data_IF_838081645212
#
_entry.id   IF_838081645212
#
_cell.length_a   1.000
_cell.length_b   1.000
_cell.length_c   1.000
_cell.angle_alpha   90.00
_cell.angle_beta   90.00
_cell.angle_gamma   90.00
#
_symmetry.space_group_name_H-M   'P 1'
#
loop_
_entity.id
_entity.type
_entity.pdbx_description
1 polymer ?
#
# COMPACT_ATOMS: atom_id res chain seq x y z
N UNK A 1 46.44 -23.55 10.12
CA UNK A 1 46.26 -22.27 9.50
C UNK A 1 45.46 -21.73 8.66
N UNK A 2 44.97 -22.45 7.93
CA UNK A 2 43.12 -21.56 7.18
C UNK A 2 42.10 -21.81 8.18
N UNK A 3 42.47 -22.98 9.45
CA UNK A 3 41.14 -23.42 9.94
C UNK A 3 41.35 -22.17 11.41
N UNK A 4 42.64 -22.17 12.01
CA UNK A 4 43.02 -21.08 13.04
C UNK A 4 42.69 -19.69 12.67
N UNK A 5 42.94 -19.13 11.65
CA UNK A 5 42.45 -17.80 10.86
C UNK A 5 41.06 -17.79 10.92
N UNK A 6 40.38 -18.87 10.49
CA UNK A 6 38.99 -18.82 10.20
C UNK A 6 38.28 -18.55 11.88
N UNK A 7 38.76 -19.33 12.60
CA UNK A 7 38.47 -19.16 14.00
C UNK A 7 38.95 -17.95 14.94
N UNK A 8 39.85 -17.33 14.60
CA UNK A 8 40.02 -16.00 15.08
C UNK A 8 39.68 -14.93 14.43
N UNK A 9 38.98 -14.86 13.41
CA UNK A 9 38.05 -14.09 12.48
C UNK A 9 36.46 -14.66 12.70
N UNK A 10 36.67 -15.72 13.85
CA UNK A 10 34.96 -15.69 13.76
C UNK A 10 34.01 -16.08 12.38
N UNK A 11 35.33 -16.34 11.24
CA UNK A 11 34.58 -16.61 10.07
C UNK A 11 34.62 -18.48 9.72
N UNK A 12 34.54 -18.98 10.35
CA UNK A 12 34.98 -20.43 11.09
C UNK A 12 33.17 -21.27 10.53
N UNK A 13 32.85 -22.34 9.99
CA UNK A 13 31.51 -22.37 9.40
C UNK A 13 31.91 -23.86 9.69
N UNK A 14 30.11 -24.43 10.05
CA UNK A 14 29.82 -25.69 9.52
C UNK A 14 29.85 -26.25 8.42
N UNK A 15 29.91 -27.62 7.62
CA UNK A 15 29.98 -27.75 6.58
C UNK A 15 28.18 -28.13 5.95
N UNK A 16 27.78 -26.74 5.93
CA UNK A 16 26.54 -26.63 5.78
C UNK A 16 26.59 -25.01 4.50
N UNK A 17 25.44 -24.49 4.09
CA UNK A 17 25.60 -23.97 2.79
C UNK A 17 24.81 -22.49 3.87
N UNK A 18 25.57 -21.44 3.79
CA UNK A 18 25.44 -20.20 4.49
C UNK A 18 26.24 -18.85 4.42
N UNK A 19 26.24 -18.00 4.92
CA UNK A 19 26.93 -16.61 4.96
C UNK A 19 27.38 -15.80 5.49
N UNK A 20 28.56 -15.67 6.00
CA UNK A 20 29.00 -15.00 6.94
C UNK A 20 29.57 -13.42 6.07
N UNK A 21 29.67 -12.60 6.66
CA UNK A 21 30.33 -11.71 6.39
C UNK A 21 31.09 -10.76 7.54
N UNK A 22 32.26 -10.18 7.40
CA UNK A 22 33.25 -9.32 8.76
C UNK A 22 33.01 -8.07 8.30
N UNK A 23 32.80 -7.44 9.00
CA UNK A 23 32.83 -6.04 9.29
C UNK A 23 34.34 -5.63 9.99
N UNK A 24 35.08 -5.31 9.86
CA UNK A 24 36.61 -5.50 10.42
C UNK A 24 36.58 -3.59 11.22
N UNK A 25 35.23 -3.09 10.73
CA UNK A 25 35.81 -1.33 10.77
C UNK A 25 34.23 -0.99 10.18
N UNK A 26 33.33 -0.43 11.28
CA UNK A 26 31.94 0.66 11.23
C UNK A 26 32.48 2.19 11.03
N UNK A 27 32.31 2.71 10.07
CA UNK A 27 32.28 4.29 10.23
C UNK A 27 31.21 5.06 9.74
N UNK A 28 30.27 5.60 10.17
CA UNK A 28 29.09 5.99 10.08
C UNK A 28 29.53 7.33 8.63
N UNK A 29 29.00 7.42 7.43
CA UNK A 29 29.17 8.05 6.67
C UNK A 29 28.33 9.48 7.05
N UNK A 30 27.61 9.47 7.78
CA UNK A 30 26.75 10.36 8.09
C UNK A 30 26.87 11.34 9.58
N UNK A 31 28.07 10.81 9.98
CA UNK A 31 28.63 11.87 10.86
C UNK A 31 30.15 11.81 11.00
N UNK A 32 30.77 12.90 9.36
CA UNK A 32 32.10 12.73 9.50
C UNK A 32 33.18 13.44 10.66
N UNK A 33 32.50 13.96 11.27
CA UNK A 33 33.39 14.64 12.67
C UNK A 33 33.28 13.31 13.62
N UNK A 34 32.81 11.96 13.63
CA UNK A 34 33.40 10.67 14.21
C UNK A 34 33.12 10.86 15.69
N UNK A 35 32.66 11.97 16.13
CA UNK A 35 31.98 12.04 17.47
C UNK A 35 30.51 11.23 17.89
N UNK A 36 29.88 10.80 17.11
CA UNK A 36 28.73 10.27 17.62
C UNK A 36 28.75 8.70 16.77
N UNK A 37 29.91 8.49 16.66
CA UNK A 37 29.61 6.91 16.40
C UNK A 37 29.22 5.52 17.68
N UNK A 38 28.46 5.16 16.26
CA UNK A 38 27.45 3.93 17.59
C UNK A 38 28.41 3.19 18.01
N UNK A 39 27.91 2.62 19.22
CA UNK A 39 29.19 1.24 20.19
C UNK A 39 28.54 0.23 19.52
N UNK A 40 29.15 -0.93 19.71
CA UNK A 40 28.85 -2.15 18.74
C UNK A 40 27.67 -2.92 19.15
N UNK A 41 27.22 -2.56 20.47
CA UNK A 41 26.38 -3.03 20.82
C UNK A 41 24.94 -2.19 20.47
N UNK A 42 24.84 -0.83 20.30
CA UNK A 42 23.87 -0.22 19.27
C UNK A 42 23.88 -0.78 17.83
N UNK A 43 24.95 -1.08 17.28
CA UNK A 43 25.29 -1.55 15.87
C UNK A 43 24.63 -3.28 15.94
N UNK A 44 25.05 -3.71 17.11
CA UNK A 44 24.21 -4.87 17.06
C UNK A 44 22.39 -5.01 17.49
N UNK A 45 22.16 -4.11 17.81
CA UNK A 45 20.67 -3.95 18.28
C UNK A 45 19.98 -3.23 16.93
N UNK A 46 20.75 -3.23 15.87
CA UNK A 46 19.95 -2.47 14.83
C UNK A 46 20.04 -3.52 14.10
N UNK A 47 21.57 -4.64 13.69
CA UNK A 47 21.16 -5.86 13.08
C UNK A 47 20.29 -6.77 13.33
N UNK A 48 19.80 -6.61 14.57
CA UNK A 48 19.17 -7.85 15.35
C UNK A 48 17.64 -7.41 15.39
N UNK A 49 17.37 -5.96 15.39
CA UNK A 49 15.90 -5.73 14.91
C UNK A 49 15.29 -5.51 13.30
N UNK A 50 16.73 -4.99 12.61
CA UNK A 50 16.42 -5.31 10.86
C UNK A 50 16.41 -6.69 10.33
N UNK A 51 17.00 -7.79 11.35
CA UNK A 51 16.89 -9.12 10.59
C UNK A 51 15.64 -9.50 11.32
N UNK A 52 15.02 -9.05 12.37
CA UNK A 52 13.62 -9.62 12.96
C UNK A 52 12.71 -8.58 12.13
N UNK A 53 12.77 -7.71 11.73
CA UNK A 53 11.63 -7.01 11.26
C UNK A 53 11.44 -7.25 9.73
N UNK A 54 12.46 -7.59 9.10
CA UNK A 54 12.37 -7.39 7.32
C UNK A 54 12.66 -9.35 7.15
N UNK A 55 13.27 -10.31 8.19
CA UNK A 55 13.48 -11.38 7.31
C UNK A 55 12.47 -12.85 8.64
N UNK A 56 11.68 -12.20 9.57
CA UNK A 56 10.75 -12.86 10.01
C UNK A 56 10.00 -14.07 9.53
N UNK A 57 10.10 -13.95 7.77
CA UNK A 57 9.30 -14.92 7.29
C UNK A 57 10.08 -16.21 6.87
N UNK A 58 11.53 -15.63 6.79
CA UNK A 58 12.38 -17.29 6.61
C UNK A 58 12.79 -17.62 7.84
N UNK A 59 13.05 -16.68 8.70
CA UNK A 59 13.21 -17.11 10.52
C UNK A 59 12.36 -18.17 10.57
N UNK A 60 10.87 -17.60 11.30
CA UNK A 60 10.35 -18.36 11.45
C UNK A 60 9.72 -19.48 10.53
N UNK A 61 10.15 -20.20 9.49
CA UNK A 61 9.46 -21.10 8.32
C UNK A 61 10.82 -22.11 8.95
N UNK A 62 12.17 -21.47 9.92
CA UNK A 62 13.37 -22.31 9.94
C UNK A 62 14.86 -22.35 8.38
N UNK A 63 13.96 -21.36 7.17
CA UNK A 63 14.82 -21.27 6.37
C UNK A 63 16.19 -20.31 6.84
N UNK A 64 15.88 -19.65 7.75
CA UNK A 64 17.05 -18.34 8.34
C UNK A 64 17.34 -18.54 9.50
N UNK A 65 18.59 -18.65 9.96
CA UNK A 65 19.26 -18.22 11.09
C UNK A 65 20.21 -16.89 11.51
N UNK A 66 20.02 -16.08 12.49
CA UNK A 66 21.20 -15.25 12.08
C UNK A 66 21.77 -14.94 13.16
N UNK A 67 23.00 -14.75 13.48
CA UNK A 67 24.03 -14.69 14.42
C UNK A 67 24.87 -13.94 14.58
N UNK A 68 24.67 -13.38 15.33
CA UNK A 68 25.73 -12.18 15.10
C UNK A 68 26.68 -11.75 16.51
N UNK A 69 28.13 -11.38 16.06
CA UNK A 69 29.06 -11.11 17.13
C UNK A 69 29.62 -9.92 17.04
N UNK A 70 29.38 -9.25 17.64
CA UNK A 70 30.30 -7.74 17.62
C UNK A 70 30.55 -7.49 18.85
N UNK A 71 32.48 -7.76 18.76
CA UNK A 71 32.97 -7.85 19.75
C UNK A 71 32.92 -8.44 21.15
N UNK A 72 32.47 -9.61 21.22
CA UNK A 72 31.88 -10.52 22.08
C UNK A 72 30.35 -10.43 22.78
N UNK A 73 29.76 -9.30 22.24
CA UNK A 73 28.03 -9.14 22.23
C UNK A 73 27.39 -10.37 21.15
N UNK A 74 27.11 -11.32 21.82
CA UNK A 74 26.52 -12.36 21.22
C UNK A 74 24.88 -12.44 21.07
N UNK A 75 24.62 -12.64 19.89
CA UNK A 75 23.04 -12.13 19.75
C UNK A 75 22.32 -13.62 18.83
N UNK A 76 21.37 -13.61 18.94
CA UNK A 76 20.49 -15.06 18.05
C UNK A 76 19.30 -14.49 17.48
N UNK A 77 19.03 -14.91 16.34
CA UNK A 77 17.49 -14.45 16.07
C UNK A 77 17.03 -16.25 14.96
N UNK A 78 16.55 -16.44 15.97
CA UNK A 78 16.26 -18.21 15.19
C UNK A 78 14.52 -18.21 15.04
N UNK A 79 13.72 -19.20 15.15
CA UNK A 79 12.31 -19.75 14.82
C UNK A 79 12.19 -19.38 16.21
N UNK A 80 13.01 -19.96 17.46
CA UNK A 80 12.44 -19.83 18.89
C UNK A 80 12.49 -18.32 19.17
N UNK A 81 13.43 -17.58 19.32
CA UNK A 81 13.61 -16.23 19.74
C UNK A 81 12.62 -15.33 18.37
N UNK A 82 12.08 -15.19 17.42
CA UNK A 82 11.95 -14.18 16.51
C UNK A 82 10.30 -14.07 17.62
N UNK A 83 9.45 -14.59 17.91
CA UNK A 83 8.28 -13.97 18.24
C UNK A 83 8.54 -13.38 19.83
N UNK A 84 9.88 -12.90 20.20
CA UNK A 84 10.08 -12.30 21.62
C UNK A 84 10.25 -10.79 20.95
N UNK A 85 10.36 -10.50 19.74
CA UNK A 85 10.03 -9.35 18.73
C UNK A 85 8.69 -9.07 18.67
N UNK A 86 8.13 -8.24 19.16
CA UNK A 86 6.92 -7.55 19.65
C UNK A 86 6.51 -6.86 18.24
N UNK A 87 7.21 -6.00 17.69
CA UNK A 87 6.76 -5.86 16.29
C UNK A 87 6.65 -6.34 15.13
N UNK A 88 6.90 -8.15 15.17
CA UNK A 88 6.89 -8.95 13.97
C UNK A 88 5.91 -9.99 14.78
N UNK A 89 5.69 -10.53 15.88
CA UNK A 89 5.26 -11.10 16.65
C UNK A 89 3.56 -11.61 16.05
N UNK A 90 3.15 -10.44 15.66
CA UNK A 90 1.53 -10.42 15.19
C UNK A 90 1.22 -10.76 14.17
N UNK A 91 2.48 -10.24 12.81
CA UNK A 91 2.63 -11.20 11.53
C UNK A 91 2.76 -12.22 11.75
N UNK A 92 3.71 -12.48 12.47
CA UNK A 92 3.81 -14.75 12.23
C UNK A 92 2.79 -15.35 12.77
N UNK A 93 1.51 -14.76 13.56
CA UNK A 93 1.01 -14.82 13.99
C UNK A 93 -0.08 -15.28 12.98
N UNK A 94 -0.43 -14.03 12.40
CA UNK A 94 -1.47 -13.64 11.41
C UNK A 94 -0.89 -15.29 9.83
N UNK A 95 0.86 -15.19 10.26
CA UNK A 95 0.99 -15.94 8.62
C UNK A 95 0.77 -17.40 8.85
N UNK A 96 1.37 -17.79 10.58
CA UNK A 96 0.81 -18.83 10.49
C UNK A 96 -0.10 -19.95 10.51
N UNK A 97 -1.40 -19.03 10.77
CA UNK A 97 -2.58 -19.24 10.96
C UNK A 97 -3.70 -18.80 10.48
N UNK A 98 -2.94 -18.99 8.85
CA UNK A 98 -3.85 -18.13 7.45
C UNK A 98 -4.69 -19.44 7.17
N UNK A 99 -3.94 -20.54 7.38
CA UNK A 99 -4.25 -21.51 6.45
C UNK A 99 -5.84 -21.92 7.55
N UNK A 100 -6.42 -22.32 6.18
CA UNK A 100 -8.27 -22.34 6.84
C UNK A 100 -8.65 -21.39 8.05
N UNK A 101 -8.07 -20.22 7.78
CA UNK A 101 -8.66 -19.06 8.23
C UNK A 101 -10.07 -18.53 7.52
N UNK A 102 -10.82 -18.37 8.43
CA UNK A 102 -12.38 -17.51 7.90
C UNK A 102 -12.24 -16.51 6.92
N UNK A 103 -12.78 -16.31 5.81
CA UNK A 103 -12.81 -15.13 4.82
C UNK A 103 -13.59 -13.58 5.11
N UNK A 104 -13.40 -13.56 6.57
CA UNK A 104 -14.52 -12.35 7.38
C UNK A 104 -13.55 -12.62 8.77
N UNK A 105 -12.85 -11.12 9.10
CA UNK A 105 -12.49 -10.97 10.25
C UNK A 105 -13.26 -10.62 11.48
N UNK A 106 -12.78 -11.40 12.58
CA UNK A 106 -13.52 -11.81 13.64
C UNK A 106 -13.07 -10.57 14.82
N UNK A 107 -13.11 -11.23 15.94
CA UNK A 107 -12.71 -10.76 17.16
C UNK A 107 -11.34 -10.69 17.48
N UNK A 108 -11.07 -9.90 18.59
CA UNK A 108 -9.55 -9.39 18.28
C UNK A 108 -8.40 -11.00 18.47
N UNK A 109 -7.41 -10.94 17.93
CA UNK A 109 -6.28 -12.12 17.98
C UNK A 109 -6.81 -13.03 17.05
N UNK A 110 -7.91 -12.72 16.26
CA UNK A 110 -8.52 -13.62 15.06
C UNK A 110 -8.10 -13.40 14.08
N UNK A 111 -7.98 -14.32 12.82
CA UNK A 111 -7.32 -13.99 11.56
C UNK A 111 -8.19 -14.90 11.00
N UNK A 112 -8.36 -13.75 10.12
CA UNK A 112 -8.84 -14.22 8.42
C UNK A 112 -8.29 -14.28 7.61
N UNK A 113 -8.32 -14.47 6.26
CA UNK A 113 -7.42 -15.12 4.99
C UNK A 113 -8.18 -15.31 3.90
N UNK A 114 -7.68 -14.72 2.73
CA UNK A 114 -8.02 -15.08 1.01
C UNK A 114 -7.36 -15.27 0.13
N UNK A 115 -7.44 -16.52 -0.45
CA UNK A 115 -6.90 -16.68 -1.53
C UNK A 115 -7.34 -15.87 -2.70
N UNK A 116 -6.67 -15.17 -4.12
CA UNK A 116 -7.36 -15.08 -4.96
C UNK A 116 -6.28 -14.81 -6.28
N UNK A 117 -6.77 -14.90 -7.18
CA UNK A 117 -5.68 -15.07 -8.25
C UNK A 117 -5.00 -13.60 -8.77
N UNK A 118 -3.93 -14.10 -9.30
CA UNK A 118 -2.90 -12.76 -9.51
C UNK A 118 -2.39 -12.90 -11.04
N UNK A 119 -2.86 -12.10 -11.87
CA UNK A 119 -2.74 -11.79 -13.19
C UNK A 119 -1.25 -11.67 -13.42
N UNK A 120 -0.04 -12.37 -13.81
CA UNK A 120 1.15 -12.15 -14.06
C UNK A 120 1.58 -12.05 -15.57
N UNK A 121 2.58 -11.62 -16.23
CA UNK A 121 3.03 -11.42 -18.02
C UNK A 121 3.87 -12.84 -17.84
N UNK A 122 3.68 -13.50 -19.11
CA UNK A 122 4.73 -14.63 -19.50
C UNK A 122 5.97 -14.03 -19.66
N UNK A 123 6.99 -14.73 -19.27
CA UNK A 123 8.40 -14.45 -20.17
C UNK A 123 8.24 -14.14 -21.38
N UNK A 124 9.27 -13.37 -22.21
CA UNK A 124 9.58 -13.32 -23.56
C UNK A 124 10.70 -14.65 -24.06
N UNK A 125 11.68 -15.09 -23.43
CA UNK A 125 12.26 -15.93 -23.78
C UNK A 125 11.40 -18.15 -23.69
N UNK A 126 10.46 -17.59 -22.76
CA UNK A 126 9.38 -19.14 -23.22
C UNK A 126 8.52 -18.79 -22.58
N UNK A 127 7.20 -19.57 -22.57
CA UNK A 127 5.81 -19.52 -21.90
C UNK A 127 5.87 -20.30 -20.54
N UNK A 128 5.81 -18.95 -19.45
CA UNK A 128 5.43 -19.78 -18.12
C UNK A 128 3.74 -18.95 -18.24
N UNK A 129 3.23 -19.56 -16.77
CA UNK A 129 2.20 -19.30 -16.23
C UNK A 129 1.84 -18.06 -16.33
N UNK A 130 0.94 -17.59 -16.75
CA UNK A 130 0.68 -16.15 -16.58
C UNK A 130 -0.99 -15.26 -15.20
N UNK A 131 -0.71 -16.61 -14.72
CA UNK A 131 -1.72 -16.15 -13.23
C UNK A 131 -1.42 -17.54 -12.27
N UNK A 132 -1.61 -17.23 -11.17
CA UNK A 132 -1.76 -17.93 -9.94
C UNK A 132 -2.29 -17.01 -8.25
N UNK A 133 -2.47 -18.04 -7.39
CA UNK A 133 -3.02 -17.52 -6.42
C UNK A 133 -2.06 -16.77 -5.51
N UNK A 134 -2.49 -16.20 -5.00
CA UNK A 134 -1.67 -15.04 -4.03
C UNK A 134 -2.62 -15.12 -2.41
N UNK A 135 -1.70 -14.77 -1.37
CA UNK A 135 -2.65 -14.99 -0.01
C UNK A 135 -2.55 -13.88 0.23
N UNK A 136 -3.64 -13.65 1.40
CA UNK A 136 -4.00 -12.25 2.22
C UNK A 136 -4.71 -12.82 3.19
N UNK A 137 -3.80 -12.51 4.15
CA UNK A 137 -4.22 -12.40 5.82
C UNK A 137 -4.05 -11.87 6.52
N UNK A 138 -5.34 -11.40 7.47
CA UNK A 138 -5.07 -10.14 8.61
C UNK A 138 -5.43 -10.82 9.79
N UNK A 139 -5.07 -10.13 10.99
CA UNK A 139 -5.08 -10.64 12.41
C UNK A 139 -5.82 -9.36 12.92
N UNK A 140 -7.15 -9.44 13.83
CA UNK A 140 -7.04 -7.84 14.64
C UNK A 140 -6.51 -7.75 15.22
N UNK A 141 -6.26 -6.65 15.76
CA UNK A 141 -5.23 -6.19 16.76
C UNK A 141 -5.96 -6.82 17.93
N UNK A 142 -5.50 -6.77 19.21
CA UNK A 142 -5.89 -6.50 20.76
C UNK A 142 -5.53 -5.16 20.75
N UNK A 143 -6.54 -4.57 21.56
CA UNK A 143 -6.94 -2.93 21.77
C UNK A 143 -5.70 -2.14 22.38
N UNK A 144 -4.80 -3.22 23.04
CA UNK A 144 -3.37 -2.64 23.92
C UNK A 144 -2.30 -2.96 22.28
N UNK A 145 -2.38 -3.29 21.51
CA UNK A 145 -1.21 -3.31 20.36
C UNK A 145 -1.54 -1.97 19.59
N UNK A 146 -0.20 -1.52 19.77
CA UNK A 146 -0.05 -0.14 18.99
C UNK A 146 1.00 -0.02 17.91
N UNK A 147 2.21 -1.27 17.73
CA UNK A 147 3.43 -1.33 17.23
C UNK A 147 2.81 -2.14 15.26
N UNK A 148 3.30 -1.31 14.75
CA UNK A 148 2.85 -1.86 12.84
C UNK A 148 1.46 -1.79 13.07
N UNK A 149 0.42 -1.46 13.69
CA UNK A 149 -0.55 -1.84 13.74
C UNK A 149 -1.64 -0.79 12.63
N UNK A 150 -2.04 -1.33 11.84
CA UNK A 150 -3.01 -1.06 10.16
C UNK A 150 -1.98 -1.39 9.02
N UNK A 151 -0.54 -1.78 9.22
CA UNK A 151 0.23 -2.15 8.65
C UNK A 151 0.32 -3.51 7.52
N UNK A 152 0.63 -3.42 6.37
CA UNK A 152 0.66 -5.10 5.25
C UNK A 152 1.91 -5.35 5.25
N UNK A 153 2.37 -6.69 5.63
CA UNK A 153 3.71 -7.03 5.37
C UNK A 153 3.93 -7.96 3.92
N UNK A 154 4.74 -7.19 3.01
CA UNK A 154 4.63 -7.74 1.87
C UNK A 154 6.01 -8.61 1.75
N UNK A 155 5.66 -9.98 1.19
CA UNK A 155 6.83 -11.11 0.95
C UNK A 155 6.78 -11.63 -0.15
N UNK A 156 8.05 -12.36 -1.16
CA UNK A 156 7.97 -13.72 -1.61
C UNK A 156 8.96 -14.69 -0.72
N UNK A 157 9.05 -16.12 -1.91
CA UNK A 157 9.99 -16.39 -1.23
C UNK A 157 11.35 -16.51 -0.82
N UNK A 158 11.89 -15.58 -0.77
CA UNK A 158 13.35 -15.35 -0.61
C UNK A 158 13.00 -15.46 1.47
N UNK A 159 12.04 -15.15 1.67
CA UNK A 159 11.62 -14.69 2.95
C UNK A 159 11.66 -13.61 3.60
N UNK A 160 12.12 -12.50 2.89
CA UNK A 160 12.53 -11.08 2.93
C UNK A 160 10.84 -10.06 2.70
N UNK A 161 10.58 -9.69 3.74
CA UNK A 161 10.05 -8.44 3.87
C UNK A 161 10.08 -7.36 2.99
N UNK A 162 9.58 -6.71 1.77
CA UNK A 162 9.97 -6.30 1.16
C UNK A 162 9.54 -4.82 1.13
N UNK A 163 8.37 -4.86 1.84
CA UNK A 163 7.77 -3.66 2.36
C UNK A 163 6.35 -3.80 3.52
N UNK A 164 6.36 -2.49 4.40
CA UNK A 164 5.43 -2.81 5.11
C UNK A 164 4.35 -1.56 4.63
N UNK A 165 3.56 -1.77 4.32
CA UNK A 165 2.39 -0.89 3.53
C UNK A 165 0.87 -0.30 4.63
N UNK A 166 1.07 0.67 5.16
CA UNK A 166 -0.39 1.24 5.68
C UNK A 166 -1.26 0.93 5.08
N UNK A 167 -2.49 0.58 5.78
CA UNK A 167 -3.43 0.08 5.01
C UNK A 167 -4.79 1.25 5.04
N UNK A 168 -4.31 2.62 5.98
CA UNK A 168 -4.88 4.05 6.15
C UNK A 168 -4.61 4.41 4.27
N UNK A 169 -3.84 4.05 3.69
CA UNK A 169 -3.10 4.73 2.21
C UNK A 169 -4.48 4.08 1.58
N UNK A 170 -4.98 2.94 1.66
CA UNK A 170 -6.15 2.12 1.02
C UNK A 170 -7.03 2.36 1.54
N UNK A 171 -7.67 3.42 2.35
CA UNK A 171 -8.98 3.57 2.70
C UNK A 171 -9.60 3.44 4.14
N UNK A 172 -8.37 2.04 5.12
CA UNK A 172 -8.82 1.25 5.91
C UNK A 172 -8.24 1.68 7.41
N UNK A 173 -9.05 2.24 8.38
CA UNK A 173 -8.68 2.64 9.73
C UNK A 173 -9.11 1.65 10.94
N UNK A 174 -9.37 -0.04 10.47
CA UNK A 174 -9.36 -0.92 11.77
C UNK A 174 -7.87 -1.41 12.23
N UNK A 175 -7.50 -1.74 13.17
CA UNK A 175 -6.56 -2.35 13.99
C UNK A 175 -6.59 -3.72 13.39
N UNK A 176 -5.53 -3.55 12.65
CA UNK A 176 -5.22 -5.20 12.42
C UNK A 176 -3.38 -5.44 12.16
N UNK A 177 -3.15 -6.62 11.55
CA UNK A 177 -1.80 -6.77 11.35
C UNK A 177 -1.61 -7.16 10.09
N UNK A 178 -1.45 -7.03 8.85
CA UNK A 178 -1.92 -7.92 7.33
C UNK A 178 -0.39 -8.50 6.87
N UNK A 179 -0.89 -9.53 5.84
CA UNK A 179 -0.13 -10.16 5.80
C UNK A 179 -0.36 -10.94 3.76
N UNK A 180 0.51 -10.25 2.68
CA UNK A 180 0.62 -10.25 1.77
C UNK A 180 1.71 -11.60 1.36
N UNK A 181 1.43 -12.90 1.59
CA UNK A 181 2.45 -13.99 1.16
C UNK A 181 2.16 -14.12 -0.72
N UNK A 182 3.21 -14.05 -1.38
CA UNK A 182 2.95 -14.20 -3.12
C UNK A 182 4.18 -15.03 -3.18
N UNK A 183 3.85 -16.07 -4.05
CA UNK A 183 5.10 -16.78 -5.07
C UNK A 183 5.33 -17.93 -4.23
N UNK A 184 6.75 -18.35 -3.59
CA UNK A 184 7.41 -19.46 -3.24
C UNK A 184 6.77 -19.31 -1.46
N UNK A 185 6.59 -18.37 -1.00
CA UNK A 185 5.76 -18.29 0.41
C UNK A 185 4.35 -18.39 0.70
N UNK A 186 3.60 -18.08 -0.71
CA UNK A 186 2.49 -18.78 -0.19
C UNK A 186 2.09 -20.14 0.35
N UNK A 187 2.65 -21.07 -0.44
CA UNK A 187 2.04 -22.19 0.27
C UNK A 187 2.48 -22.66 1.76
N UNK A 188 2.03 -23.34 2.59
CA UNK A 188 2.41 -23.48 4.25
C UNK A 188 3.92 -24.11 4.45
N UNK A 189 4.28 -24.00 5.64
CA UNK A 189 5.84 -24.42 6.02
C UNK A 189 5.29 -26.26 5.69
N UNK A 190 6.59 -26.48 4.52
CA UNK A 190 6.57 -27.95 4.58
C UNK A 190 5.20 -28.43 3.13
N UNK A 191 5.08 -26.93 2.72
CA UNK A 191 4.36 -27.89 1.01
C UNK A 191 5.06 -27.41 0.29
N UNK A 192 5.02 -28.07 -1.28
CA UNK A 192 6.04 -27.28 -2.27
C UNK A 192 5.30 -26.27 -3.32
N UNK A 193 6.20 -25.27 -3.22
CA UNK A 193 5.33 -24.25 -4.28
C UNK A 193 5.38 -25.20 -5.75
N UNK A 194 3.90 -24.59 -5.99
CA UNK A 194 3.30 -25.03 -7.30
C UNK A 194 3.96 -24.32 -8.54
N UNK A 195 3.87 -24.48 -9.77
CA UNK A 195 4.54 -23.90 -10.88
C UNK A 195 3.77 -22.30 -11.07
N UNK A 196 2.59 -21.81 -11.04
CA UNK A 196 2.74 -21.09 -10.50
C UNK A 196 3.19 -20.02 -9.58
N UNK A 197 3.06 -20.68 -8.51
CA UNK A 197 3.80 -20.15 -7.17
C UNK A 197 5.71 -19.37 -7.40
N UNK A 198 5.78 -20.71 -8.55
CA UNK A 198 7.36 -20.36 -8.94
C UNK A 198 7.46 -19.37 -9.74
N UNK A 199 6.44 -18.95 -10.88
CA UNK A 199 6.39 -17.85 -12.01
C UNK A 199 5.85 -16.42 -10.77
N UNK A 200 5.35 -16.83 -10.60
CA UNK A 200 5.04 -15.11 -9.34
C UNK A 200 6.10 -14.40 -8.60
N UNK A 201 6.58 -15.56 -8.26
CA UNK A 201 8.16 -15.46 -7.43
C UNK A 201 9.15 -15.04 -8.55
N UNK A 202 9.38 -15.32 -9.37
CA UNK A 202 10.17 -14.80 -10.57
C UNK A 202 9.93 -13.56 -10.97
N UNK A 203 8.59 -13.57 -10.98
CA UNK A 203 7.91 -12.13 -11.46
C UNK A 203 7.98 -11.46 -10.86
N UNK A 204 8.07 -11.19 -9.71
CA UNK A 204 8.01 -10.48 -8.21
C UNK A 204 9.48 -10.39 -7.89
N UNK A 205 10.47 -10.79 -7.99
CA UNK A 205 12.08 -11.46 -7.94
C UNK A 205 12.29 -10.02 -8.42
N UNK A 206 12.12 -10.02 -9.96
CA UNK A 206 12.34 -9.14 -11.32
C UNK A 206 12.20 -7.72 -10.75
N UNK A 207 10.70 -7.83 -10.13
CA UNK A 207 10.17 -6.65 -9.41
C UNK A 207 10.56 -5.75 -8.50
N UNK A 208 11.92 -6.14 -8.09
CA UNK A 208 12.43 -6.12 -6.54
C UNK A 208 13.65 -5.00 -7.41
N UNK A 209 13.62 -3.71 -6.80
CA UNK A 209 15.14 -2.88 -7.00
C UNK A 209 16.23 -3.39 -5.90
N UNK A 210 17.59 -3.32 -6.49
CA UNK A 210 18.39 -3.72 -5.74
C UNK A 210 18.21 -3.30 -4.14
N UNK A 211 17.71 -2.50 -3.76
CA UNK A 211 17.61 -1.82 -2.46
C UNK A 211 16.43 -2.61 -2.03
N UNK A 212 15.77 -3.58 -2.82
CA UNK A 212 14.82 -4.55 -1.70
C UNK A 212 13.30 -3.99 -0.46
N UNK A 213 13.38 -2.49 -1.48
CA UNK A 213 12.52 -2.29 -0.56
C UNK A 213 10.98 -1.49 -1.22
N UNK A 214 10.82 -2.14 -2.53
CA UNK A 214 9.36 -1.90 -2.72
C UNK A 214 9.37 -3.38 -4.05
N UNK A 215 8.39 -3.23 -4.91
CA UNK A 215 7.83 -3.95 -6.09
C UNK A 215 7.81 -3.16 -6.99
N UNK A 216 8.53 -2.67 -7.79
CA UNK A 216 8.62 -1.44 -8.54
C UNK A 216 8.53 -2.08 -10.05
N UNK A 217 7.47 -1.58 -11.30
CA UNK A 217 7.50 -1.52 -12.16
C UNK A 217 8.09 -0.65 -13.33
N UNK A 218 7.59 0.62 -12.84
CA UNK A 218 7.81 1.91 -14.28
C UNK A 218 9.29 2.06 -14.46
N UNK A 219 10.20 2.10 -13.42
CA UNK A 219 12.03 1.95 -13.58
C UNK A 219 12.56 0.97 -13.75
N UNK A 220 11.75 0.09 -14.00
CA UNK A 220 12.72 -1.87 -14.30
C UNK A 220 12.72 -1.69 -15.23
N UNK A 221 13.69 -1.90 -16.53
CA UNK A 221 13.99 -2.15 -17.40
C UNK A 221 14.57 -3.59 -18.15
N UNK A 222 14.75 -4.42 -16.66
CA UNK A 222 15.15 -5.67 -16.63
C UNK A 222 13.65 -6.44 -16.80
N UNK A 223 12.78 -6.12 -15.76
CA UNK A 223 11.70 -6.61 -15.80
C UNK A 223 10.51 -6.15 -17.18
N UNK A 224 10.92 -5.01 -18.00
CA UNK A 224 10.18 -4.93 -19.01
C UNK A 224 11.17 -5.41 -20.21
N UNK A 225 11.95 -5.93 -20.13
CA UNK A 225 12.88 -6.33 -20.96
C UNK A 225 12.66 -8.40 -20.85
N UNK A 226 12.61 -8.82 -19.80
CA UNK A 226 12.56 -10.06 -19.62
C UNK A 226 10.62 -10.72 -19.53
N UNK A 227 10.08 -10.18 -19.58
CA UNK A 227 8.50 -10.50 -19.17
C UNK A 227 7.45 -9.23 -20.52
N UNK A 228 6.67 -9.72 -20.75
CA UNK A 228 5.66 -9.28 -21.93
C UNK A 228 5.40 -8.23 -21.91
N UNK A 229 4.86 -7.11 -22.60
CA UNK A 229 4.52 -5.93 -22.49
C UNK A 229 2.85 -5.88 -21.86
N UNK A 230 2.73 -5.25 -20.64
CA UNK A 230 2.00 -5.12 -19.72
C UNK A 230 1.96 -5.21 -17.67
N UNK A 231 3.69 -5.90 -18.01
CA UNK A 231 4.25 -5.97 -16.43
C UNK A 231 3.94 -5.37 -15.33
N UNK A 232 4.12 -3.96 -15.90
CA UNK A 232 4.38 -3.24 -14.76
C UNK A 232 2.67 -2.57 -14.43
N UNK A 233 1.68 -2.79 -15.43
CA UNK A 233 0.59 -2.52 -14.98
C UNK A 233 0.37 -3.72 -13.62
N UNK A 234 0.64 -5.22 -13.92
CA UNK A 234 0.37 -5.96 -13.21
C UNK A 234 1.36 -5.60 -11.95
N UNK A 235 1.96 -5.07 -11.83
CA UNK A 235 2.54 -4.81 -10.45
C UNK A 235 1.81 -3.88 -9.25
N UNK A 236 1.47 -3.27 -10.25
CA UNK A 236 0.77 -2.06 -10.08
C UNK A 236 -0.69 -2.41 -9.24
N UNK A 237 -1.41 -2.97 -9.96
CA UNK A 237 -2.62 -4.05 -9.50
C UNK A 237 -2.59 -4.87 -8.40
N UNK A 238 -1.81 -5.64 -8.15
CA UNK A 238 -1.31 -6.64 -6.67
C UNK A 238 -1.64 -5.10 -5.48
N UNK A 239 -0.58 -4.62 -5.92
CA UNK A 239 -0.64 -3.03 -4.62
C UNK A 239 -1.31 -2.71 -4.43
N UNK A 240 -2.53 -2.25 -5.39
CA UNK A 240 -3.46 -0.96 -5.12
C UNK A 240 -4.70 -2.22 -5.37
N UNK A 241 -5.38 -2.23 -6.74
CA UNK A 241 -6.33 -2.76 -6.36
C UNK A 241 -6.91 -3.92 -6.09
N UNK A 242 -6.36 -4.81 -6.23
CA UNK A 242 -6.58 -5.98 -5.69
C UNK A 242 -6.73 -6.16 -3.86
N UNK A 243 -5.12 -5.51 -3.79
CA UNK A 243 -5.32 -5.65 -1.99
C UNK A 243 -6.01 -4.68 -1.60
N UNK A 244 -6.55 -3.82 -1.89
CA UNK A 244 -7.96 -2.65 -2.05
C UNK A 244 -8.96 -3.90 -1.75
N UNK A 245 -9.44 -3.97 -2.82
CA UNK A 245 -10.88 -5.16 -3.12
C UNK A 245 -10.45 -6.52 -2.20
N UNK A 246 -9.57 -6.86 -2.01
CA UNK A 246 -9.51 -8.02 -1.11
C UNK A 246 -9.09 -7.93 0.58
N UNK A 247 -8.92 -6.58 0.74
CA UNK A 247 -8.61 -6.50 1.85
C UNK A 247 -10.10 -6.46 2.69
N UNK A 248 -10.60 -5.30 1.78
CA UNK A 248 -12.06 -4.70 2.23
C UNK A 248 -13.20 -5.93 2.42
N UNK A 249 -13.07 -7.10 2.07
CA UNK A 249 -13.61 -8.09 1.92
C UNK A 249 -13.64 -8.96 3.00
N UNK A 250 -12.07 -9.16 3.34
CA UNK A 250 -11.67 -9.51 4.79
C UNK A 250 -11.92 -8.61 5.77
N UNK A 251 -12.21 -7.50 5.67
CA UNK A 251 -12.15 -6.44 6.94
C UNK A 251 -13.96 -6.32 7.03
N UNK A 252 -14.44 -6.33 6.05
CA UNK A 252 -16.36 -5.90 6.00
C UNK A 252 -17.26 -7.12 5.58
N UNK A 253 -16.20 -8.44 4.89
CA UNK A 253 -17.30 -8.97 4.40
C UNK A 253 -17.81 -9.20 3.25
N UNK A 254 -18.53 -10.13 2.60
CA UNK A 254 -19.40 -10.06 1.67
C UNK A 254 -20.59 -10.09 1.65
N UNK A 255 -21.05 -8.79 1.74
CA UNK A 255 -22.82 -8.34 1.43
C UNK A 255 -22.79 -8.01 0.08
N UNK A 256 -23.68 -9.30 -0.33
CA UNK A 256 -24.25 -8.80 -1.88
C UNK A 256 -25.08 -7.65 -1.85
N UNK A 257 -25.06 -6.62 -2.16
CA UNK A 257 -26.08 -5.86 -2.46
C UNK A 257 -26.99 -6.22 -3.47
N UNK A 258 -27.93 -6.93 -3.33
CA UNK A 258 -28.99 -7.11 -3.96
C UNK A 258 -29.77 -5.83 -4.65
N UNK A 259 -29.85 -6.53 -5.86
CA UNK A 259 -31.45 -4.88 -6.32
C UNK A 259 -30.96 -3.32 -6.49
N UNK A 260 -31.39 -3.00 -7.58
CA UNK A 260 -31.60 -1.89 -8.36
C UNK A 260 -30.00 -0.74 -8.43
N UNK A 261 -30.20 0.08 -9.90
CA UNK A 261 -29.40 1.22 -9.85
C UNK A 261 -28.60 1.99 -9.10
N UNK A 262 -27.45 2.11 -9.32
CA UNK A 262 -26.61 3.51 -9.01
C UNK A 262 -27.22 4.71 -9.08
N UNK A 263 -28.14 5.17 -8.57
CA UNK A 263 -28.86 6.21 -8.53
C UNK A 263 -28.18 6.94 -7.19
N UNK A 264 -26.89 7.89 -6.58
CA UNK A 264 -26.94 8.46 -5.80
C UNK A 264 -27.90 9.45 -5.41
N UNK A 265 -29.25 9.40 -5.20
CA UNK A 265 -29.84 10.37 -4.11
C UNK A 265 -30.97 9.81 -3.52
N UNK A 266 -30.25 11.11 -1.96
CA UNK A 266 -31.38 10.97 -0.95
C UNK A 266 -30.81 10.22 0.10
N UNK A 267 -30.49 11.04 0.81
CA UNK A 267 -30.54 11.04 2.76
C UNK A 267 -29.57 10.12 3.33
N UNK A 268 -27.63 10.13 3.11
CA UNK A 268 -27.23 9.42 4.54
C UNK A 268 -26.33 10.92 4.95
N UNK A 269 -26.63 11.82 5.58
CA UNK A 269 -25.59 13.20 5.77
C UNK A 269 -24.66 12.62 6.96
N UNK A 270 -23.44 12.30 6.66
CA UNK A 270 -22.31 12.06 7.41
C UNK A 270 -21.91 12.86 8.68
N UNK A 271 -21.70 12.45 9.38
CA UNK A 271 -21.23 12.82 10.97
C UNK A 271 -20.31 11.86 10.96
N UNK A 272 -19.10 12.89 10.45
CA UNK A 272 -17.04 12.49 10.26
C UNK A 272 -16.73 12.12 12.16
N UNK A 273 -16.56 11.54 12.49
CA UNK A 273 -15.80 10.97 14.46
C UNK A 273 -14.76 11.67 14.66
N UNK A 274 -14.72 12.78 15.78
CA UNK A 274 -13.39 12.70 16.34
C UNK A 274 -12.98 11.69 17.30
N UNK A 275 -12.29 11.11 17.58
CA UNK A 275 -11.58 10.61 19.24
C UNK A 275 -11.64 11.90 20.19
N UNK A 276 -12.01 11.58 21.43
CA UNK A 276 -12.81 10.40 21.83
C UNK A 276 -13.51 11.22 23.09
N UNK A 277 -14.68 10.60 23.33
CA UNK A 277 -15.41 10.98 24.87
C UNK A 277 -16.93 10.30 24.86
N UNK A 278 -17.31 8.89 24.97
CA UNK A 278 -18.53 8.17 25.10
C UNK A 278 -19.73 8.67 24.66
N UNK A 279 -20.29 8.54 23.87
CA UNK A 279 -21.28 7.46 24.23
C UNK A 279 -22.46 6.63 23.03
N UNK A 280 -22.76 5.53 22.97
CA UNK A 280 -23.26 4.66 21.91
C UNK A 280 -23.99 5.10 20.67
N UNK A 281 -23.65 4.45 19.46
CA UNK A 281 -24.66 4.82 18.15
C UNK A 281 -23.46 4.37 17.07
N UNK A 282 -23.69 3.09 16.46
CA UNK A 282 -24.11 2.16 15.18
C UNK A 282 -23.18 2.71 14.37
N UNK A 283 -22.61 2.84 13.44
CA UNK A 283 -21.79 3.23 12.13
C UNK A 283 -21.99 2.49 11.21
N UNK A 284 -22.27 3.26 9.64
CA UNK A 284 -22.39 2.94 8.47
C UNK A 284 -21.52 3.21 7.56
N UNK A 285 -20.90 2.73 6.54
CA UNK A 285 -20.23 2.30 5.78
C UNK A 285 -19.70 3.40 4.89
N UNK A 286 -18.65 3.75 4.34
CA UNK A 286 -17.93 5.05 3.36
C UNK A 286 -17.50 4.49 2.26
N UNK A 287 -18.63 4.63 1.38
CA UNK A 287 -17.80 4.52 -0.44
C UNK A 287 -16.77 4.96 -0.91
N UNK A 288 -15.67 4.45 -1.43
CA UNK A 288 -15.04 4.94 -2.44
C UNK A 288 -15.34 5.78 -3.85
N UNK A 289 -14.40 6.81 -4.10
CA UNK A 289 -14.59 7.78 -5.54
C UNK A 289 -14.18 6.77 -6.30
N UNK A 290 -14.79 6.78 -7.59
CA UNK A 290 -14.55 5.73 -8.89
C UNK A 290 -13.40 6.89 -9.63
N UNK A 291 -12.49 7.71 -9.13
CA UNK A 291 -11.69 8.06 -9.91
C UNK A 291 -10.85 8.76 -9.06
N UNK A 292 -9.15 8.74 -9.75
CA UNK A 292 -8.00 9.13 -8.98
C UNK A 292 -7.36 10.48 -9.80
N UNK A 293 -6.65 11.03 -8.32
CA UNK A 293 -6.56 12.83 -8.75
C UNK A 293 -5.31 13.15 -7.91
N UNK A 294 -4.72 14.00 -8.28
CA UNK A 294 -3.57 14.81 -7.35
C UNK A 294 -4.06 16.14 -8.14
N UNK A 295 -4.06 16.95 -7.03
CA UNK A 295 -3.11 18.23 -7.13
C UNK A 295 -1.36 18.09 -6.84
N UNK A 296 -1.24 19.10 -7.78
CA UNK A 296 0.04 19.50 -7.79
C UNK A 296 0.48 20.49 -7.13
N UNK A 297 -0.19 21.56 -7.93
CA UNK A 297 0.49 22.88 -7.30
C UNK A 297 -1.23 23.62 -6.65
N UNK A 298 -0.85 24.05 -5.33
CA UNK A 298 -1.93 25.29 -4.72
C UNK A 298 -1.30 26.47 -4.64
N UNK A 299 -2.05 27.51 -4.65
CA UNK A 299 -1.72 29.32 -3.75
C UNK A 299 -2.91 30.33 -3.71
N UNK A 300 -2.50 30.87 -3.29
CA UNK A 300 -3.69 32.16 -3.40
C UNK A 300 -3.12 33.44 -3.89
N UNK A 301 -4.35 33.63 -5.34
CA UNK A 301 -3.55 34.81 -5.88
C UNK A 301 -4.59 35.85 -5.93
N UNK A 302 -4.12 37.05 -5.48
CA UNK A 302 -5.62 38.04 -5.22
C UNK A 302 -6.99 37.55 -4.39
N UNK A 303 -6.54 37.07 -3.49
CA UNK A 303 -7.62 36.38 -2.56
C UNK A 303 -8.52 35.78 -3.34
N UNK A 304 -7.96 34.82 -4.20
CA UNK A 304 -8.55 33.52 -4.76
C UNK A 304 -7.89 32.23 -4.64
N UNK A 305 -8.30 31.24 -4.22
CA UNK A 305 -7.55 29.63 -4.25
C UNK A 305 -7.50 29.08 -5.78
N UNK A 306 -6.24 28.71 -6.23
CA UNK A 306 -5.70 28.26 -7.19
C UNK A 306 -5.52 26.79 -7.08
N UNK A 307 -5.81 26.08 -7.47
CA UNK A 307 -5.83 24.83 -7.51
C UNK A 307 -5.22 24.02 -9.07
N UNK A 308 -3.84 23.65 -9.15
CA UNK A 308 -4.11 23.05 -10.46
C UNK A 308 -2.89 21.27 -10.29
N UNK A 309 -3.95 20.56 -11.20
CA UNK A 309 -3.65 18.96 -10.70
C UNK A 309 -4.38 18.04 -12.20
N UNK A 310 -4.30 17.00 -11.56
CA UNK A 310 -5.05 16.23 -13.00
C UNK A 310 -5.84 15.15 -12.46
N UNK A 311 -6.72 14.46 -12.97
CA UNK A 311 -8.05 13.70 -12.62
C UNK A 311 -7.64 12.41 -13.68
N UNK A 312 -8.54 11.49 -13.36
CA UNK A 312 -8.45 10.24 -14.58
C UNK A 312 -9.39 9.13 -13.42
N UNK A 313 -10.13 8.79 -14.52
CA UNK A 313 -11.22 7.19 -13.85
C UNK A 313 -10.35 6.18 -13.21
N UNK A 314 -11.08 6.02 -12.34
CA UNK A 314 -9.89 4.78 -11.57
C UNK A 314 -11.27 3.25 -11.12
N UNK A 315 -11.44 2.95 -12.16
CA UNK A 315 -12.12 1.91 -12.62
C UNK A 315 -12.06 0.90 -13.41
N UNK A 316 -11.52 -0.90 -13.13
CA UNK A 316 -11.34 -1.63 -13.57
C UNK A 316 -12.59 -2.39 -14.46
N UNK A 317 -13.31 -1.89 -15.66
CA UNK A 317 -13.90 -2.25 -16.30
C UNK A 317 -13.97 -2.69 -17.45
N UNK A 318 -14.82 -3.98 -18.06
CA UNK A 318 -14.54 -4.72 -19.11
C UNK A 318 -15.40 -4.09 -20.08
N UNK A 319 -14.20 -2.36 -20.82
CA UNK A 319 -15.33 -1.83 -21.30
C UNK A 319 -14.41 -0.60 -22.29
N UNK A 320 -14.56 0.23 -23.15
CA UNK A 320 -13.95 1.33 -23.58
C UNK A 320 -14.37 2.10 -22.30
N UNK A 321 -14.12 3.14 -21.82
CA UNK A 321 -14.46 4.46 -21.12
C UNK A 321 -14.95 5.60 -22.36
N UNK A 322 -15.99 6.03 -22.67
CA UNK A 322 -16.36 6.84 -23.25
C UNK A 322 -16.64 8.05 -22.92
N UNK A 323 -17.54 7.97 -21.46
CA UNK A 323 -17.52 9.47 -21.20
C UNK A 323 -17.36 9.66 -19.85
N UNK A 324 -17.15 10.28 -19.33
CA UNK A 324 -16.73 10.51 -17.79
C UNK A 324 -17.50 12.23 -17.30
N UNK A 325 -17.66 12.14 -16.21
CA UNK A 325 -18.33 13.17 -15.41
C UNK A 325 -17.98 13.89 -14.42
N UNK A 326 -17.06 14.45 -13.40
CA UNK A 326 -16.96 14.98 -12.31
C UNK A 326 -16.80 15.94 -11.44
N UNK A 327 -17.68 16.25 -10.46
CA UNK A 327 -17.81 17.31 -9.74
C UNK A 327 -17.05 17.58 -8.65
N UNK A 328 -16.29 18.63 -8.32
CA UNK A 328 -15.48 19.21 -7.30
C UNK A 328 -15.77 20.72 -6.95
N UNK A 329 -15.49 20.54 -5.72
CA UNK A 329 -15.25 21.24 -4.48
C UNK A 329 -14.17 21.94 -3.85
N UNK A 330 -13.95 23.44 -3.72
CA UNK A 330 -13.02 23.47 -2.87
C UNK A 330 -13.93 24.18 -1.26
N UNK A 331 -12.94 23.49 -0.29
CA UNK A 331 -12.75 23.40 1.17
C UNK A 331 -12.29 23.85 2.04
N UNK A 332 -12.50 24.74 2.38
CA UNK A 332 -11.78 25.48 3.66
C UNK A 332 -12.02 24.30 4.80
N UNK A 333 -11.07 24.38 5.54
CA UNK A 333 -10.43 22.86 6.48
C UNK A 333 -10.31 23.70 8.07
N UNK A 334 -10.76 23.34 9.26
CA UNK A 334 -10.21 23.77 10.75
C UNK A 334 -8.67 23.30 10.47
N UNK A 335 -7.85 23.53 11.15
CA UNK A 335 -6.53 23.03 12.02
C UNK A 335 -6.68 21.82 12.81
N UNK A 336 -8.01 20.87 12.92
CA UNK A 336 -8.29 19.93 13.04
C UNK A 336 -8.45 18.80 12.07
N UNK A 337 -8.74 19.05 10.81
CA UNK A 337 -8.83 18.67 9.20
C UNK A 337 -10.10 18.39 9.24
N UNK A 338 -11.19 18.99 9.95
CA UNK A 338 -12.72 19.02 9.45
C UNK A 338 -12.85 20.16 8.94
N UNK A 339 -14.05 20.07 8.13
CA UNK A 339 -14.17 21.24 6.97
C UNK A 339 -15.08 22.26 7.99
N UNK A 340 -14.39 23.39 7.23
CA UNK A 340 -14.86 24.88 8.28
C UNK A 340 -15.99 25.45 7.03
N UNK A 341 -15.82 25.42 5.89
CA UNK A 341 -16.98 25.98 5.23
C UNK A 341 -16.51 25.63 3.64
N UNK A 342 -17.51 25.69 2.68
CA UNK A 342 -17.07 25.68 1.20
C UNK A 342 -16.49 26.76 0.42
N UNK A 343 -16.19 26.78 -0.51
CA UNK A 343 -15.33 28.26 -1.02
C UNK A 343 -15.52 27.85 -2.52
N UNK A 344 -16.65 28.77 -2.66
CA UNK A 344 -17.11 28.60 -4.56
C UNK A 344 -16.33 28.59 -5.14
N UNK A 345 -15.85 27.80 -6.28
CA UNK A 345 -15.66 27.58 -7.67
C UNK A 345 -16.34 28.54 -8.56
N UNK A 346 -15.50 29.52 -9.09
CA UNK A 346 -15.40 30.44 -10.17
C UNK A 346 -15.30 30.30 -11.57
N UNK A 347 -14.33 29.48 -11.64
CA UNK A 347 -13.61 29.42 -13.02
C UNK A 347 -13.00 27.82 -13.00
N UNK A 348 -12.71 27.07 -14.16
CA UNK A 348 -11.97 25.69 -14.40
C UNK A 348 -11.72 25.53 -15.62
N UNK A 349 -10.41 25.77 -15.95
CA UNK A 349 -9.79 25.30 -17.00
C UNK A 349 -9.00 24.04 -16.71
N UNK A 350 -9.37 23.76 -18.43
CA UNK A 350 -9.00 22.00 -18.55
C UNK A 350 -8.30 21.65 -19.89
N UNK A 351 -7.37 21.18 -19.99
CA UNK A 351 -6.25 20.79 -21.10
C UNK A 351 -7.12 19.41 -22.09
N UNK A 352 -7.50 19.55 -23.07
CA UNK A 352 -7.88 18.42 -23.57
C UNK A 352 -8.30 18.78 -24.71
N UNK A 353 -8.55 17.24 -25.65
CA UNK A 353 -9.66 17.59 -26.60
C UNK A 353 -11.12 17.06 -26.13
N UNK A 354 -12.13 17.77 -26.31
CA UNK A 354 -13.35 16.75 -26.26
C UNK A 354 -13.52 16.96 -24.09
N UNK A 355 -13.20 17.98 -23.22
CA UNK A 355 -13.11 17.94 -22.76
C UNK A 355 -13.78 19.38 -22.13
N UNK A 356 -14.94 19.18 -21.20
CA UNK A 356 -15.78 20.71 -21.17
C UNK A 356 -15.83 20.41 -19.82
N UNK A 357 -16.14 22.09 -19.62
CA UNK A 357 -16.21 22.72 -17.98
C UNK A 357 -17.68 22.92 -17.80
N UNK A 358 -17.81 23.47 -16.84
CA UNK A 358 -20.00 23.69 -15.84
C UNK A 358 -19.96 24.07 -14.65
N UNK A 359 -20.55 25.46 -14.17
CA UNK A 359 -20.31 25.28 -13.13
C UNK A 359 -21.75 25.08 -12.44
N UNK A 360 -21.80 24.51 -11.46
CA UNK A 360 -22.91 24.02 -10.71
C UNK A 360 -22.85 24.42 -9.31
N UNK A 361 -24.21 25.50 -8.70
CA UNK A 361 -23.89 25.62 -7.29
C UNK A 361 -22.64 25.78 -6.89
N UNK A 362 -21.64 26.79 -7.34
CA UNK A 362 -20.50 27.07 -6.68
C UNK A 362 -19.58 25.80 -6.57
N UNK A 363 -20.05 24.61 -7.27
CA UNK A 363 -19.33 23.40 -7.81
C UNK A 363 -18.78 23.84 -9.08
N UNK A 364 -17.53 23.00 -9.45
CA UNK A 364 -16.71 22.72 -10.69
C UNK A 364 -17.24 21.69 -11.44
N UNK A 365 -17.99 21.40 -12.81
CA UNK A 365 -17.95 19.99 -13.13
C UNK A 365 -17.22 19.70 -14.53
N UNK A 366 -16.54 18.97 -14.60
CA UNK A 366 -15.54 18.73 -15.56
C UNK A 366 -16.48 17.34 -16.20
N UNK A 367 -16.45 17.57 -17.17
CA UNK A 367 -17.25 16.57 -18.50
C UNK A 367 -16.32 16.16 -19.35
N UNK A 368 -16.12 15.12 -19.70
CA UNK A 368 -15.02 14.46 -20.86
C UNK A 368 -15.83 13.53 -21.67
N UNK A 369 -16.00 14.00 -22.74
CA UNK A 369 -16.67 13.12 -24.23
C UNK A 369 -16.17 12.27 -25.34
N UNK A 370 -15.06 11.71 -24.35
CA UNK A 370 -14.11 10.75 -25.58
C UNK A 370 -13.56 9.71 -24.59
N UNK A 371 -12.13 9.35 -25.15
CA UNK A 371 -11.27 8.45 -24.65
C UNK A 371 -9.99 8.99 -23.92
N UNK A 372 -10.17 10.34 -23.11
CA UNK A 372 -9.24 10.73 -23.03
C UNK A 372 -9.48 9.88 -21.21
N UNK A 373 -8.03 9.36 -21.25
CA UNK A 373 -8.04 8.57 -20.00
C UNK A 373 -7.65 9.55 -18.95
N UNK A 374 -7.28 10.78 -18.87
CA UNK A 374 -6.63 11.66 -18.09
C UNK A 374 -6.74 12.79 -18.47
N UNK A 375 -7.09 14.09 -17.42
CA UNK A 375 -7.64 15.17 -17.94
C UNK A 375 -6.68 16.28 -16.95
N UNK A 376 -5.64 17.42 -17.26
CA UNK A 376 -4.97 18.08 -16.46
C UNK A 376 -6.37 19.54 -16.32
N UNK A 377 -6.37 19.89 -14.89
CA UNK A 377 -7.35 20.80 -14.54
C UNK A 377 -6.28 22.24 -14.19
N UNK A 378 -6.90 23.44 -14.10
CA UNK A 378 -6.88 24.64 -13.51
C UNK A 378 -7.95 25.14 -12.79
N UNK A 379 -8.30 25.09 -11.48
CA UNK A 379 -9.29 25.50 -11.15
C UNK A 379 -9.31 26.83 -9.69
N UNK A 380 -9.85 27.81 -10.10
CA UNK A 380 -10.20 29.12 -9.12
C UNK A 380 -11.36 29.49 -8.91
N UNK A 381 -11.38 29.71 -7.32
CA UNK A 381 -12.13 30.45 -6.49
C UNK A 381 -12.54 31.51 -6.89
N UNK A 382 -13.78 31.95 -6.28
CA UNK A 382 -14.17 33.52 -6.04
C UNK A 382 -13.54 34.33 -5.39
N UNK A 383 -13.14 35.38 -5.66
CA UNK A 383 -12.53 36.16 -4.71
C UNK A 383 -13.30 36.68 -3.70
N UNK A 384 -12.45 36.58 -2.62
CA UNK A 384 -12.66 35.98 -1.16
C UNK A 384 -12.35 37.58 -0.77
N UNK A 385 -12.88 38.19 0.39
CA UNK A 385 -12.67 39.52 1.35
C UNK A 385 -11.29 39.27 1.67
N UNK A 386 -10.19 40.50 2.11
CA UNK A 386 -8.65 40.60 2.27
C UNK A 386 -8.14 39.84 3.79
N UNK A 387 -10.05 39.79 4.37
CA UNK A 387 -9.80 39.42 5.69
C UNK A 387 -10.55 38.12 6.13
N UNK A 388 -10.85 37.62 4.69
CA UNK A 388 -12.07 36.30 5.07
C UNK A 388 -10.51 35.06 5.68
N UNK A 389 -11.53 34.28 6.90
CA UNK A 389 -10.30 33.71 7.06
C UNK A 389 -10.57 31.91 6.60
N UNK A 390 -11.19 31.94 5.46
CA UNK A 390 -10.59 31.02 4.25
C UNK A 390 -9.58 31.26 3.30
N UNK A 391 -8.93 32.21 3.78
CA UNK A 391 -7.54 32.70 2.98
C UNK A 391 -6.41 31.99 4.02
N UNK A 392 -6.40 30.84 4.74
CA UNK A 392 -5.98 30.58 5.73
C UNK A 392 -4.79 29.41 5.52
N UNK A 393 -4.15 28.99 5.91
CA UNK A 393 -2.58 28.62 5.45
C UNK A 393 -2.81 27.12 4.30
N UNK A 394 -1.53 26.91 3.12
CA UNK A 394 -1.92 26.08 2.64
C UNK A 394 -2.04 24.85 2.53
N UNK A 395 -2.29 24.56 3.91
CA UNK A 395 -2.44 23.34 4.62
C UNK A 395 -3.84 22.99 4.86
N UNK A 396 -4.73 24.23 5.21
CA UNK A 396 -5.70 24.05 5.37
C UNK A 396 -7.32 24.47 4.58
N UNK A 397 -6.82 24.46 3.51
CA UNK A 397 -8.03 24.65 2.10
C UNK A 397 -7.26 23.40 1.59
N UNK A 398 -8.34 22.74 0.84
CA UNK A 398 -8.35 20.78 0.47
C UNK A 398 -9.79 21.14 -1.03
N UNK A 399 -8.90 20.74 -2.10
CA UNK A 399 -9.81 20.37 -3.42
C UNK A 399 -10.37 19.34 -2.79
N UNK A 400 -11.37 18.42 -3.22
CA UNK A 400 -12.67 17.52 -2.79
C UNK A 400 -12.93 17.25 -4.65
N UNK A 401 -12.70 15.59 -4.86
CA UNK A 401 -14.65 15.00 -5.36
C UNK A 401 -15.60 15.03 -4.69
N UNK A 402 -16.59 15.76 -5.10
CA UNK A 402 -17.76 15.65 -4.18
C UNK A 402 -19.20 14.69 -5.57
N UNK A 403 -18.88 14.10 -6.20
CA UNK A 403 -19.43 13.27 -7.18
C UNK A 403 -18.94 12.95 -8.54
N UNK A 404 -19.27 12.45 -9.40
CA UNK A 404 -18.85 11.78 -10.38
C UNK A 404 -19.38 10.30 -11.00
N UNK A 405 -19.34 10.69 -12.32
CA UNK A 405 -20.34 9.28 -13.12
C UNK A 405 -19.17 9.39 -14.10
N UNK A 406 -19.36 7.53 -14.14
CA UNK A 406 -18.35 6.86 -15.40
C UNK A 406 -19.02 6.39 -16.69
N UNK A 407 -19.19 6.55 -17.97
CA UNK A 407 -19.86 5.83 -18.77
C UNK A 407 -19.08 5.00 -19.56
N UNK A 408 -19.76 3.79 -20.05
CA UNK A 408 -18.68 2.68 -20.10
C UNK A 408 -19.72 1.60 -21.78
N UNK A 409 -19.24 1.12 -22.36
CA UNK A 409 -19.77 0.57 -23.56
C UNK A 409 -19.06 -0.66 -23.55
N UNK A 410 -20.02 -1.45 -23.61
CA UNK A 410 -19.91 -2.92 -23.89
C UNK A 410 -19.00 -3.37 -24.90
N UNK A 411 -17.83 -3.82 -24.93
CA UNK A 411 -17.48 -4.79 -26.42
C UNK A 411 -18.65 -5.85 -26.73
N UNK A 412 -19.62 -5.71 -27.49
CA UNK A 412 -20.24 -7.00 -27.66
C UNK A 412 -19.29 -7.86 -28.83
N UNK A 413 -18.57 -8.56 -28.33
CA UNK A 413 -17.57 -9.84 -28.83
C UNK A 413 -18.75 -10.35 -29.79
N UNK A 414 -18.60 -10.42 -31.31
CA UNK A 414 -19.00 -10.67 -32.94
C UNK A 414 -18.31 -12.21 -33.21
#
# INVERSE_FOLDING_TARGET
MAGDLAQELSLERPDVPGTSTMIVGFRDPSDPSMEEQPSPSEVADIFEQTAADYFWPAISRGDLEVYLDMAGDKREVTDDTIRDHDGVAPFIDCYERRSGAPDSLGGPGEVASREFDYEIRSRKDRKTPESGPVSLAARKAYPDEEVRVGEIAFFRGSGMVVKYKPARHLGFSEKFHGVLACGNARPQPGQTPTREDRAIDEFLAMAEPPAHDDWVGKKNDELKGTFEPGCVKRVRKLKRDLLKKHLSKLLYGTQERSGDSIRPDRDILPKTRRSGGRSNGVSTPNVSSPFDWRVTESEVDKNRWTFVGWIEPDLDVEGEIRQWEVEIEIAAMFEDDREASKIPVEEVEVTGSHVDWRLNDGRGVIEVNDDTDKVEFDIRSEALADADPRLGDLGETKFKIVDGSIGIEEVTSS
#
